data_IF_665689600461
#
_entry.id   IF_665689600461
#
_cell.length_a   1.000
_cell.length_b   1.000
_cell.length_c   1.000
_cell.angle_alpha   90.00
_cell.angle_beta   90.00
_cell.angle_gamma   90.00
#
_symmetry.space_group_name_H-M   'P 1'
#
loop_
_entity.id
_entity.type
_entity.pdbx_description
1 polymer ?
#
# COMPACT_ATOMS: atom_id res chain seq x y z
N UNK A 1 -13.64 1.47 26.39
CA UNK A 1 -13.90 2.10 24.80
C UNK A 1 -12.49 1.56 24.32
N UNK A 2 -11.57 0.97 24.35
CA UNK A 2 -10.45 0.50 23.00
C UNK A 2 -10.44 -0.64 22.15
N UNK A 3 -12.04 -0.87 21.82
CA UNK A 3 -11.91 -1.81 20.91
C UNK A 3 -11.68 -1.64 19.06
N UNK A 4 -12.19 -0.30 19.00
CA UNK A 4 -12.68 0.65 17.99
C UNK A 4 -11.76 0.92 17.31
N UNK A 5 -11.00 1.70 18.08
CA UNK A 5 -8.89 2.76 17.65
C UNK A 5 -8.39 1.54 16.87
N UNK A 6 -8.31 -0.08 16.70
CA UNK A 6 -7.33 -1.06 16.23
C UNK A 6 -7.98 -1.57 15.21
N UNK A 7 -9.27 -1.32 14.62
CA UNK A 7 -9.35 -1.72 13.47
C UNK A 7 -8.94 -0.42 12.70
N UNK A 8 -9.38 0.64 13.11
CA UNK A 8 -9.15 1.80 12.40
C UNK A 8 -7.86 1.78 11.70
N UNK A 9 -6.71 1.69 12.96
CA UNK A 9 -5.16 1.49 12.33
C UNK A 9 -4.76 0.43 11.49
N UNK A 10 -5.55 -0.85 11.26
CA UNK A 10 -5.56 -2.12 10.24
C UNK A 10 -5.83 -1.38 8.96
N UNK A 11 -7.37 -1.03 8.48
CA UNK A 11 -7.72 -0.12 7.32
C UNK A 11 -7.26 1.21 7.01
N UNK A 12 -6.65 1.85 7.88
CA UNK A 12 -5.86 3.03 7.73
C UNK A 12 -4.13 2.44 7.42
N UNK A 13 -3.65 1.58 7.88
CA UNK A 13 -1.97 0.82 7.24
C UNK A 13 -2.64 -0.15 5.73
N UNK A 14 -3.64 -0.41 5.43
CA UNK A 14 -4.18 -0.68 3.80
C UNK A 14 -4.43 0.46 3.19
N UNK A 15 -4.85 1.43 3.35
CA UNK A 15 -4.70 2.04 2.52
C UNK A 15 -3.63 3.58 2.47
N UNK A 16 -2.88 3.20 3.78
CA UNK A 16 -1.72 4.39 3.42
C UNK A 16 -0.69 3.77 2.43
N UNK A 17 -0.94 2.72 2.30
CA UNK A 17 0.26 1.95 1.94
C UNK A 17 -0.19 1.91 -0.25
N UNK A 18 -1.53 1.10 -0.21
CA UNK A 18 -2.06 1.48 -1.41
C UNK A 18 -2.30 3.07 -1.68
N UNK A 19 -2.25 3.88 -1.35
CA UNK A 19 -2.73 5.41 -1.55
C UNK A 19 -2.00 6.34 -1.53
N UNK A 20 -0.45 6.06 0.15
CA UNK A 20 -0.06 7.41 0.19
C UNK A 20 -0.24 8.02 1.40
N UNK A 21 -0.89 7.40 2.05
CA UNK A 21 -1.76 8.10 2.82
C UNK A 21 -0.68 8.06 4.06
N UNK A 22 0.42 8.69 4.12
CA UNK A 22 1.67 8.42 5.03
C UNK A 22 0.90 9.45 6.53
N UNK A 23 0.01 8.64 7.56
CA UNK A 23 0.05 9.36 8.67
C UNK A 23 1.28 9.41 9.28
N UNK A 24 1.81 10.71 9.17
CA UNK A 24 3.02 10.91 9.54
C UNK A 24 2.87 11.24 10.92
N UNK A 25 2.88 10.23 11.50
CA UNK A 25 3.04 10.22 13.51
C UNK A 25 4.38 10.36 13.80
N UNK A 26 4.15 12.03 14.64
CA UNK A 26 5.20 12.56 14.84
C UNK A 26 5.99 11.66 15.89
N UNK A 27 7.58 11.43 15.76
CA UNK A 27 8.05 10.75 16.74
C UNK A 27 9.87 10.68 16.74
N UNK A 28 10.64 11.29 16.86
CA UNK A 28 11.32 11.76 17.65
C UNK A 28 12.78 11.12 16.93
N UNK A 29 13.75 12.06 16.79
CA UNK A 29 15.13 11.89 16.72
C UNK A 29 15.86 10.55 17.65
N UNK A 30 16.63 9.60 17.26
CA UNK A 30 17.56 9.29 18.13
C UNK A 30 18.51 8.83 17.46
N UNK A 31 19.91 9.46 17.42
CA UNK A 31 20.82 8.95 17.11
C UNK A 31 21.23 7.20 17.79
N UNK A 32 21.48 6.49 16.77
CA UNK A 32 22.89 5.45 17.32
C UNK A 32 23.37 5.19 16.04
N UNK A 33 24.65 5.55 16.09
CA UNK A 33 25.78 4.62 15.10
C UNK A 33 26.06 3.37 15.73
N UNK A 34 26.15 2.47 14.63
CA UNK A 34 27.21 1.54 14.93
C UNK A 34 27.82 0.92 13.59
N UNK A 35 28.84 0.88 13.29
CA UNK A 35 29.26 0.28 12.14
C UNK A 35 29.46 -1.04 11.67
N UNK A 36 29.15 -1.46 10.70
CA UNK A 36 29.14 -2.92 10.52
C UNK A 36 29.58 -3.24 8.67
N UNK A 37 30.73 -3.82 8.14
CA UNK A 37 31.02 -4.24 6.47
C UNK A 37 30.83 -4.92 5.84
N UNK A 38 31.02 -4.05 4.22
CA UNK A 38 31.32 -4.77 3.07
C UNK A 38 30.92 -5.96 2.83
N UNK A 39 29.45 -4.71 1.45
CA UNK A 39 29.81 -5.36 0.36
C UNK A 39 30.80 -4.18 -0.96
N UNK A 40 31.32 -5.21 -2.05
CA UNK A 40 31.98 -5.01 -2.78
C UNK A 40 31.03 -4.14 -3.61
N UNK A 41 31.07 -2.53 -3.47
CA UNK A 41 30.71 -1.61 -4.28
C UNK A 41 31.51 -1.76 -5.64
N UNK A 42 31.48 -2.30 -6.41
CA UNK A 42 31.58 -2.45 -8.26
C UNK A 42 31.39 -1.08 -8.52
N UNK A 43 32.21 0.31 -8.54
CA UNK A 43 31.41 1.62 -9.38
C UNK A 43 31.75 1.23 -10.99
N UNK A 44 30.59 1.47 -11.89
CA UNK A 44 30.69 1.27 -13.15
C UNK A 44 29.56 1.74 -13.15
N UNK A 45 29.66 3.15 -14.44
CA UNK A 45 28.80 3.57 -15.19
C UNK A 45 27.30 4.12 -15.01
N UNK A 46 26.68 5.01 -14.50
CA UNK A 46 25.27 5.60 -14.51
C UNK A 46 24.14 5.13 -13.90
N UNK A 47 24.42 6.03 -12.53
CA UNK A 47 23.06 6.21 -11.88
C UNK A 47 21.70 6.06 -12.49
N UNK A 48 21.67 4.34 -12.15
CA UNK A 48 20.43 3.69 -12.46
C UNK A 48 19.39 4.46 -12.20
N UNK A 49 18.16 5.28 -12.68
CA UNK A 49 17.32 6.24 -12.07
C UNK A 49 15.95 5.49 -12.11
N UNK A 50 15.22 5.62 -10.81
CA UNK A 50 14.25 4.82 -10.94
C UNK A 50 13.64 5.38 -11.73
N UNK A 51 12.30 4.65 -12.30
CA UNK A 51 11.16 4.89 -13.50
C UNK A 51 9.80 4.48 -12.80
N UNK A 52 8.92 4.95 -12.99
CA UNK A 52 7.45 4.70 -12.49
C UNK A 52 6.00 4.75 -13.45
N UNK A 53 5.82 4.21 -13.71
CA UNK A 53 4.42 4.07 -14.90
C UNK A 53 3.44 4.58 -14.17
N UNK A 54 2.54 5.52 -15.24
CA UNK A 54 1.52 5.94 -14.33
C UNK A 54 0.48 5.08 -14.78
N UNK A 55 -0.15 4.22 -13.84
CA UNK A 55 -1.44 3.29 -13.45
C UNK A 55 -2.55 3.50 -12.92
N UNK A 56 -2.95 5.08 -13.06
CA UNK A 56 -4.36 5.86 -13.01
C UNK A 56 -4.96 5.20 -13.72
N UNK A 57 -4.94 4.56 -15.06
CA UNK A 57 -6.21 3.81 -15.54
C UNK A 57 -6.11 2.32 -16.10
N UNK A 58 -5.27 2.05 -14.74
CA UNK A 58 -4.84 0.40 -14.82
C UNK A 58 -5.97 0.05 -13.80
N UNK A 59 -6.17 -1.26 -14.39
CA UNK A 59 -7.56 -1.83 -13.01
C UNK A 59 -6.38 -3.38 -12.72
N UNK A 60 -6.78 -3.54 -11.34
CA UNK A 60 -5.86 -4.05 -10.45
C UNK A 60 -6.41 -4.79 -9.51
N UNK A 61 -5.51 -5.86 -8.64
CA UNK A 61 -5.63 -6.50 -7.53
C UNK A 61 -4.88 -6.21 -6.57
N UNK A 62 -4.67 -5.44 -5.83
CA UNK A 62 -3.56 -5.75 -4.58
C UNK A 62 -3.87 -6.92 -3.56
N UNK A 63 -3.15 -7.57 -2.86
CA UNK A 63 -3.05 -8.13 -1.75
C UNK A 63 -1.70 -7.88 -0.73
N UNK A 64 -2.46 -7.52 0.26
CA UNK A 64 -1.24 -6.80 1.51
C UNK A 64 -1.56 -8.10 2.56
N UNK A 65 -0.01 -8.92 2.80
CA UNK A 65 -0.38 -9.42 3.95
C UNK A 65 1.16 -9.28 5.12
N UNK A 66 0.31 -9.60 6.36
CA UNK A 66 1.68 -9.24 7.31
C UNK A 66 2.09 -10.39 7.60
N UNK A 67 4.02 -11.01 7.58
CA UNK A 67 4.75 -12.17 7.60
C UNK A 67 4.57 -12.78 9.07
N UNK A 68 4.01 -12.62 9.70
CA UNK A 68 3.21 -13.24 10.73
C UNK A 68 1.93 -13.83 11.25
N UNK A 69 1.63 -13.71 9.88
CA UNK A 69 0.20 -14.47 9.37
C UNK A 69 -1.23 -13.82 10.69
N UNK A 70 -0.69 -12.90 11.60
CA UNK A 70 -1.52 -12.36 12.79
C UNK A 70 -2.92 -11.73 12.32
N UNK A 71 -2.86 -11.26 10.94
CA UNK A 71 -4.06 -10.84 10.15
C UNK A 71 -4.51 -11.64 8.72
N UNK A 72 -5.81 -11.79 8.64
CA UNK A 72 -5.48 -12.72 7.10
C UNK A 72 -5.57 -11.21 5.94
N UNK A 73 -5.10 -11.65 5.27
CA UNK A 73 -5.16 -11.00 3.78
C UNK A 73 -5.49 -9.86 3.41
N UNK A 74 -5.31 -8.45 3.72
CA UNK A 74 -6.02 -7.24 2.70
C UNK A 74 -6.38 -7.06 1.65
N UNK A 75 -7.52 -7.44 0.61
CA UNK A 75 -7.70 -7.49 -0.84
C UNK A 75 -7.91 -5.30 -1.03
N UNK A 76 -7.24 -5.28 -2.05
CA UNK A 76 -8.13 -3.95 -2.98
C UNK A 76 -8.28 -4.34 -3.98
N UNK A 77 -9.07 -3.51 -4.64
CA UNK A 77 -9.51 -3.95 -6.52
C UNK A 77 -9.51 -2.63 -6.65
N UNK A 78 -9.01 -2.30 -7.98
CA UNK A 78 -9.18 -1.08 -8.79
C UNK A 78 -9.84 -1.17 -10.33
N UNK A 79 -10.90 -0.69 -10.43
CA UNK A 79 -11.32 -0.40 -12.00
C UNK A 79 -10.43 0.24 -12.93
N UNK A 80 -10.77 0.43 -14.34
CA UNK A 80 -10.41 0.97 -14.63
C UNK A 80 -11.03 2.75 -15.41
N UNK A 81 -12.00 2.54 -14.35
CA UNK A 81 -12.84 4.33 -13.57
C UNK A 81 -12.15 4.80 -12.41
N UNK A 82 -11.22 4.33 -11.42
CA UNK A 82 -10.25 4.24 -10.42
C UNK A 82 -10.97 4.54 -9.42
N UNK A 83 -11.93 3.77 -9.40
CA UNK A 83 -13.28 2.86 -8.41
C UNK A 83 -12.47 1.88 -7.44
N UNK A 84 -12.55 1.94 -6.49
CA UNK A 84 -11.46 0.86 -5.44
C UNK A 84 -12.83 0.26 -4.46
N UNK A 85 -12.43 -0.89 -4.52
CA UNK A 85 -12.98 -1.77 -3.47
C UNK A 85 -12.05 -2.67 -2.26
N UNK A 86 -11.68 -2.26 -1.00
CA UNK A 86 -10.61 -2.73 -0.29
C UNK A 86 -11.51 -3.65 0.50
N UNK A 87 -11.33 -5.00 0.68
CA UNK A 87 -11.82 -6.22 1.49
C UNK A 87 -11.06 -6.40 2.93
N UNK A 88 -11.35 -5.98 3.96
CA UNK A 88 -10.77 -6.80 4.93
C UNK A 88 -11.30 -7.36 6.06
N UNK A 89 -10.97 -8.53 6.15
CA UNK A 89 -11.60 -9.67 7.32
C UNK A 89 -10.54 -9.69 8.46
N UNK A 90 -11.36 -9.16 9.66
CA UNK A 90 -10.64 -9.49 11.07
C UNK A 90 -11.33 -10.35 12.13
N UNK A 91 -10.28 -11.16 12.34
CA UNK A 91 -10.34 -11.72 13.44
C UNK A 91 -11.56 -11.88 14.36
N UNK A 92 -12.43 -12.33 14.36
CA UNK A 92 -14.04 -12.37 15.48
C UNK A 92 -14.83 -11.06 15.46
N UNK A 93 -14.73 -10.16 14.26
CA UNK A 93 -15.13 -9.08 13.91
C UNK A 93 -16.21 -9.23 12.40
N UNK A 94 -15.42 -9.99 11.58
CA UNK A 94 -15.96 -10.83 10.24
C UNK A 94 -15.25 -9.88 8.99
N UNK A 95 -16.44 -9.51 8.24
CA UNK A 95 -15.71 -8.82 6.97
C UNK A 95 -16.27 -7.61 6.69
N UNK A 96 -15.13 -6.30 6.78
CA UNK A 96 -15.54 -4.89 6.28
C UNK A 96 -15.13 -4.39 4.74
N UNK A 97 -15.96 -4.09 4.36
CA UNK A 97 -15.89 -3.72 3.01
C UNK A 97 -15.90 -2.13 2.74
N UNK A 98 -14.53 -1.57 2.18
CA UNK A 98 -14.51 -0.45 2.01
C UNK A 98 -14.63 0.06 0.60
N UNK A 99 -15.79 0.92 0.14
CA UNK A 99 -15.55 1.44 -1.54
C UNK A 99 -15.37 2.89 -1.75
N UNK A 100 -14.54 3.24 -2.34
CA UNK A 100 -14.44 4.27 -3.37
C UNK A 100 -15.11 4.58 -4.57
N UNK A 101 -16.23 5.11 -4.77
CA UNK A 101 -17.09 5.43 -6.09
C UNK A 101 -17.27 6.54 -5.92
N UNK A 102 -17.42 7.45 -7.43
CA UNK A 102 -17.84 8.61 -6.95
C UNK A 102 -17.19 9.62 -6.47
N UNK A 103 -15.54 9.30 -5.96
CA UNK A 103 -15.41 10.14 -5.27
C UNK A 103 -15.84 10.42 -3.68
N UNK A 104 -16.64 9.04 -3.19
CA UNK A 104 -16.66 8.82 -2.05
C UNK A 104 -16.66 7.72 -1.55
N UNK A 105 -16.39 7.29 -0.28
CA UNK A 105 -15.84 6.54 0.77
C UNK A 105 -17.24 5.91 1.34
N UNK A 106 -17.56 4.42 0.83
CA UNK A 106 -18.70 4.24 1.70
C UNK A 106 -17.96 2.91 2.38
N UNK A 107 -18.64 2.40 3.83
CA UNK A 107 -18.55 1.50 4.50
C UNK A 107 -18.92 0.42 4.51
N UNK A 108 -18.99 -0.72 4.38
CA UNK A 108 -19.86 -2.32 4.77
C UNK A 108 -19.77 -2.94 5.72
N UNK A 109 -20.43 -2.84 6.72
CA UNK A 109 -19.57 -3.83 8.09
C UNK A 109 -20.83 -4.59 7.72
N UNK A 110 -20.85 -6.01 7.62
CA UNK A 110 -21.60 -6.97 7.11
C UNK A 110 -22.64 -6.91 7.86
N UNK A 111 -23.54 -6.04 6.23
CA UNK A 111 -24.63 -5.55 6.18
C UNK A 111 -24.43 -4.48 5.10
N UNK A 112 -25.94 -3.72 4.87
CA UNK A 112 -25.75 -2.44 4.10
C UNK A 112 -24.70 -1.58 4.31
N UNK A 113 -23.94 -1.09 2.53
CA UNK A 113 -22.97 0.20 2.50
C UNK A 113 -23.44 1.38 3.01
N UNK A 114 -22.94 2.49 4.24
CA UNK A 114 -23.30 3.76 4.11
C UNK A 114 -22.09 4.61 3.79
N UNK A 115 -22.55 5.60 3.65
CA UNK A 115 -21.64 6.50 3.32
C UNK A 115 -20.52 6.90 4.50
N UNK A 116 -19.09 6.98 4.54
CA UNK A 116 -18.19 6.85 5.37
C UNK A 116 -17.39 8.87 5.54
N UNK A 117 -18.47 8.76 6.64
CA UNK A 117 -17.96 10.62 6.86
C UNK A 117 -16.60 11.12 7.38
N UNK A 118 -16.29 10.09 8.28
CA UNK A 118 -15.11 10.38 8.51
C UNK A 118 -13.95 9.74 7.58
N UNK A 119 -14.26 9.06 6.44
CA UNK A 119 -13.12 9.10 5.02
C UNK A 119 -13.38 9.85 4.09
N UNK A 120 -14.33 10.55 4.50
CA UNK A 120 -14.87 11.46 3.08
C UNK A 120 -14.72 13.01 3.86
N UNK A 121 -14.17 13.16 5.02
CA UNK A 121 -13.61 14.43 5.83
C UNK A 121 -11.95 14.24 5.27
N UNK A 122 -11.27 13.08 5.68
CA UNK A 122 -10.30 12.79 5.75
C UNK A 122 -9.51 13.09 3.83
N UNK A 123 -10.48 12.62 3.32
CA UNK A 123 -10.24 12.66 1.62
C UNK A 123 -10.75 13.99 1.55
N UNK A 124 -11.37 14.72 2.20
CA UNK A 124 -12.19 16.19 1.34
C UNK A 124 -11.23 17.25 0.22
N UNK A 125 -9.78 16.79 0.30
CA UNK A 125 -9.17 18.01 -0.37
C UNK A 125 -7.94 17.22 -1.21
N UNK A 126 -7.80 15.72 -1.09
CA UNK A 126 -7.18 14.92 -1.41
C UNK A 126 -7.85 13.99 -2.96
N UNK A 127 -7.06 14.19 -3.67
CA UNK A 127 -7.11 12.72 -4.89
C UNK A 127 -5.93 12.19 -4.82
N UNK A 128 -6.58 11.31 -4.02
CA UNK A 128 -5.86 9.95 -3.34
C UNK A 128 -5.07 9.29 -4.26
N UNK A 129 -5.59 9.00 -5.88
CA UNK A 129 -5.05 8.61 -6.83
C UNK A 129 -3.51 9.56 -7.03
N UNK A 130 -3.81 10.37 -7.35
CA UNK A 130 -3.08 11.63 -7.83
C UNK A 130 -1.48 11.59 -6.20
N UNK A 131 -2.13 11.50 -5.35
CA UNK A 131 -1.44 11.57 -3.93
C UNK A 131 -0.09 10.14 -4.05
N UNK A 132 -0.71 8.85 -4.71
CA UNK A 132 0.12 7.64 -4.24
C UNK A 132 1.09 8.03 -5.48
N UNK A 133 0.59 8.53 -7.08
CA UNK A 133 1.47 9.15 -7.72
C UNK A 133 2.67 9.73 -7.32
N UNK A 134 2.10 10.97 -7.08
CA UNK A 134 2.88 12.27 -6.06
C UNK A 134 3.87 11.58 -5.04
N UNK A 135 4.09 10.92 -4.52
CA UNK A 135 4.91 9.79 -3.68
C UNK A 135 5.58 8.95 -4.29
N UNK A 136 5.21 8.39 -5.42
CA UNK A 136 5.95 7.45 -5.86
C UNK A 136 6.78 8.07 -6.75
N UNK A 137 6.50 9.40 -7.57
CA UNK A 137 7.38 10.53 -8.34
C UNK A 137 8.12 11.15 -7.58
N UNK A 138 7.86 11.40 -6.09
CA UNK A 138 9.01 12.13 -5.22
C UNK A 138 9.77 11.33 -4.23
N UNK A 139 9.72 9.83 -4.64
CA UNK A 139 10.75 8.81 -4.50
C UNK A 139 11.61 8.39 -4.94
N UNK A 140 11.18 8.32 -5.96
CA UNK A 140 12.68 8.22 -6.97
C UNK A 140 13.74 8.90 -7.08
N UNK A 141 13.81 10.05 -6.90
CA UNK A 141 14.98 11.34 -6.37
C UNK A 141 15.74 11.03 -5.71
N UNK A 142 14.91 9.67 -4.46
CA UNK A 142 15.46 9.37 -3.47
C UNK A 142 16.09 7.63 -3.10
N UNK A 143 15.59 7.04 -4.30
CA UNK A 143 15.76 5.62 -4.57
C UNK A 143 17.41 5.04 -4.73
N UNK A 144 16.80 4.18 -4.30
CA UNK A 144 18.41 3.40 -4.58
C UNK A 144 18.29 1.92 -4.97
N UNK A 145 18.66 1.72 -6.50
CA UNK A 145 18.61 0.44 -7.01
C UNK A 145 19.43 -0.79 -6.06
N UNK A 146 18.83 -1.59 -5.76
CA UNK A 146 19.07 -3.04 -5.16
C UNK A 146 19.96 -3.97 -5.88
N UNK A 147 19.49 -3.87 -7.36
CA UNK A 147 19.38 -5.25 -8.95
C UNK A 147 18.25 -5.63 -8.93
N UNK A 148 18.05 -6.92 -9.48
CA UNK A 148 16.77 -7.55 -10.48
C UNK A 148 16.70 -8.43 -9.22
N UNK A 149 15.15 -8.90 -8.73
CA UNK A 149 14.78 -10.18 -8.03
C UNK A 149 13.34 -10.57 -8.53
N UNK A 150 13.07 -11.83 -8.57
CA UNK A 150 12.38 -12.63 -8.67
C UNK A 150 10.37 -12.07 -8.24
N UNK A 151 9.65 -12.10 -9.11
CA UNK A 151 8.52 -11.42 -8.68
C UNK A 151 7.43 -12.23 -9.52
N UNK A 152 6.19 -11.73 -9.29
CA UNK A 152 4.65 -12.28 -9.83
C UNK A 152 4.58 -12.08 -11.25
N UNK A 153 5.32 -10.80 -11.62
CA UNK A 153 5.42 -10.55 -12.93
C UNK A 153 6.78 -11.07 -13.79
N UNK A 154 7.62 -11.68 -13.14
CA UNK A 154 8.81 -12.55 -13.19
C UNK A 154 10.03 -12.17 -13.05
N UNK A 155 11.25 -11.16 -13.57
CA UNK A 155 11.96 -10.78 -12.89
C UNK A 155 11.30 -8.89 -12.60
N UNK A 156 12.09 -8.66 -11.60
CA UNK A 156 11.40 -6.93 -11.11
C UNK A 156 13.00 -6.58 -10.83
N UNK A 157 12.53 -5.09 -11.59
CA UNK A 157 14.08 -4.46 -11.06
C UNK A 157 14.00 -3.82 -9.35
N UNK A 158 14.62 -3.95 -8.57
CA UNK A 158 14.32 -3.48 -6.58
C UNK A 158 15.01 -2.38 -6.63
N UNK A 159 14.00 -1.68 -5.99
CA UNK A 159 14.55 -0.41 -5.15
C UNK A 159 14.29 0.07 -3.98
N UNK A 160 14.82 0.61 -3.06
CA UNK A 160 14.48 0.75 -2.04
C UNK A 160 14.94 2.20 -1.44
N UNK A 161 13.29 2.68 -1.22
CA UNK A 161 12.98 3.77 -0.52
C UNK A 161 12.59 4.35 0.44
N UNK A 162 12.56 5.25 1.58
CA UNK A 162 12.02 5.43 3.02
C UNK A 162 11.92 4.10 3.58
N UNK A 163 13.21 3.08 3.56
CA UNK A 163 12.83 2.17 4.52
C UNK A 163 12.41 0.90 3.83
N UNK A 164 11.64 0.99 2.54
CA UNK A 164 10.58 0.13 2.25
C UNK A 164 11.60 -0.60 0.84
N UNK A 165 11.18 -1.36 0.41
CA UNK A 165 11.76 -2.17 -0.92
C UNK A 165 10.30 -2.50 -1.33
N UNK A 166 10.69 -1.80 -2.96
CA UNK A 166 9.74 -1.53 -4.28
C UNK A 166 10.18 -2.96 -5.03
N UNK A 167 9.64 -3.14 -5.87
CA UNK A 167 9.44 -4.56 -6.80
C UNK A 167 9.24 -4.31 -8.48
N UNK A 168 9.72 -3.41 -9.03
CA UNK A 168 8.65 -2.79 -10.46
C UNK A 168 8.98 -4.14 -11.99
N UNK A 169 8.23 -4.06 -12.70
CA UNK A 169 8.09 -4.80 -13.54
C UNK A 169 9.10 -4.29 -14.71
N UNK A 170 8.43 -5.37 -15.44
CA UNK A 170 9.73 -4.64 -16.66
C UNK A 170 8.86 -3.50 -17.50
N UNK A 171 7.48 -3.38 -17.02
CA UNK A 171 7.05 -1.97 -17.70
C UNK A 171 6.81 -0.81 -16.45
N UNK A 172 7.86 -0.94 -15.77
CA UNK A 172 8.07 -0.03 -14.75
C UNK A 172 6.78 0.10 -13.76
N UNK A 173 6.16 -0.81 -13.80
CA UNK A 173 4.49 -1.10 -12.80
C UNK A 173 4.93 -1.92 -11.38
N UNK A 174 4.25 -1.06 -10.64
CA UNK A 174 4.64 -1.73 -9.20
C UNK A 174 3.64 -3.36 -8.85
N UNK A 175 4.67 -4.03 -8.81
CA UNK A 175 4.62 -5.59 -8.67
C UNK A 175 4.36 -6.03 -6.80
N UNK A 176 5.28 -5.62 -6.29
CA UNK A 176 5.56 -5.86 -5.11
C UNK A 176 5.72 -4.23 -4.07
N UNK A 177 5.61 -4.44 -3.13
CA UNK A 177 6.78 -3.81 -2.01
C UNK A 177 6.84 -4.76 -0.83
N UNK A 178 7.64 -4.76 -0.08
CA UNK A 178 8.05 -4.83 1.29
C UNK A 178 8.42 -3.60 2.13
N UNK A 179 7.39 -3.43 3.54
CA UNK A 179 7.83 -2.68 4.23
C UNK A 179 7.97 -3.34 5.71
N UNK A 180 8.42 -3.01 6.59
CA UNK A 180 8.46 -2.84 8.19
C UNK A 180 7.13 -2.04 8.49
N UNK A 181 6.08 -3.43 9.57
CA UNK A 181 5.33 -2.79 9.79
C UNK A 181 4.81 -3.01 11.50
N UNK A 182 4.10 -2.88 12.06
CA UNK A 182 3.94 -3.29 13.72
C UNK A 182 2.23 -3.72 13.05
N UNK A 183 2.10 -5.05 13.66
CA UNK A 183 0.63 -5.99 14.06
C UNK A 183 -0.04 -5.00 14.79
N UNK A 184 -1.00 -4.66 14.30
CA UNK A 184 -1.88 -3.57 15.34
C UNK A 184 -2.70 -4.36 16.34
N UNK A 185 -2.78 -6.17 16.58
CA UNK A 185 -3.40 -6.69 17.06
C UNK A 185 -2.35 -7.28 18.66
N UNK A 186 -0.78 -7.46 18.33
CA UNK A 186 -0.25 -8.07 18.78
C UNK A 186 0.69 -6.70 19.27
N UNK A 187 0.84 -5.70 18.76
CA UNK A 187 1.73 -4.63 18.67
C UNK A 187 3.29 -4.57 18.82
N UNK A 188 3.84 -6.11 18.20
CA UNK A 188 4.77 -6.34 17.91
C UNK A 188 5.55 -5.95 16.27
N UNK A 189 6.52 -5.70 16.32
CA UNK A 189 7.34 -5.61 14.78
C UNK A 189 6.91 -6.72 14.06
N UNK A 190 6.82 -6.67 12.64
CA UNK A 190 6.43 -7.24 11.56
C UNK A 190 6.56 -7.31 9.99
N UNK A 191 6.44 -7.92 9.30
CA UNK A 191 6.67 -7.35 7.91
C UNK A 191 5.47 -7.54 7.45
N UNK A 192 5.14 -6.40 6.44
CA UNK A 192 4.01 -6.77 5.57
C UNK A 192 4.96 -6.59 4.12
N UNK A 193 4.16 -7.51 3.17
CA UNK A 193 3.96 -7.55 1.69
C UNK A 193 2.97 -7.00 1.28
N UNK A 194 2.82 -6.47 -0.04
CA UNK A 194 1.55 -6.10 -0.70
C UNK A 194 2.13 -6.67 -2.07
N UNK A 195 1.46 -7.61 -2.97
CA UNK A 195 1.25 -7.51 -3.98
C UNK A 195 0.64 -7.34 -4.80
N UNK A 196 0.88 -6.74 -6.27
CA UNK A 196 0.24 -6.45 -6.94
C UNK A 196 -0.03 -7.25 -8.55
N UNK A 197 -1.38 -7.24 -9.35
CA UNK A 197 -1.66 -7.95 -10.16
C UNK A 197 -2.27 -6.89 -11.21
N UNK A 198 -2.29 -6.88 -12.19
CA UNK A 198 -2.95 -6.06 -13.51
C UNK A 198 -3.74 -6.84 -13.90
N UNK A 199 -5.01 -6.44 -13.94
CA UNK A 199 -5.76 -7.75 -14.47
C UNK A 199 -7.31 -7.04 -14.81
N UNK A 200 -8.13 -7.36 -15.80
CA UNK A 200 -9.59 -6.63 -15.57
C UNK A 200 -9.84 -6.88 -14.29
N UNK A 201 -10.40 -5.68 -13.77
CA UNK A 201 -11.62 -5.91 -12.77
C UNK A 201 -12.85 -5.21 -13.57
N UNK A 202 -13.89 -5.87 -12.91
CA UNK A 202 -15.21 -5.54 -13.43
C UNK A 202 -15.65 -3.81 -12.61
N UNK A 203 -16.62 -3.08 -13.44
CA UNK A 203 -16.58 -2.27 -12.72
C UNK A 203 -16.92 -1.98 -11.14
N UNK A 204 -16.62 -1.28 -10.37
CA UNK A 204 -17.04 -1.59 -9.14
C UNK A 204 -17.90 -0.40 -8.66
N UNK A 205 -19.28 -0.96 -7.78
CA UNK A 205 -20.33 -0.35 -7.58
C UNK A 205 -20.52 -0.73 -6.03
N UNK A 206 -21.22 0.39 -5.27
CA UNK A 206 -22.12 0.33 -3.95
C UNK A 206 -22.87 -0.33 -4.04
N UNK A 207 -22.27 -1.98 -3.76
CA UNK A 207 -23.85 -2.44 -3.34
C UNK A 207 -24.73 -2.06 -3.09
N UNK A 208 -26.16 -2.11 -3.84
CA UNK A 208 -27.32 -1.55 -3.28
C UNK A 208 -27.94 -2.52 -2.66
N UNK A 209 -28.86 -1.93 -1.63
CA UNK A 209 -29.55 -2.62 -0.51
C UNK A 209 -30.93 -2.98 -1.09
#
# INVERSE_FOLDING_TARGET
>A
MRKNMTAVAALAAATVLAFGIAACGNGGSSDTSSGGTSATAQSGNGEKKMEVADVSKESFVSTTKYADSGLPPSVQEQDKKGNLKITTEVPNQGKTEIYYVDKKFYRCDNGPCTEDATLNEAAADTDMVKQFQDQLQQAKDAAKYLGEESCSAGTCETWEMGGQKYFLDKDHRLSRVTASATNPYTNEPTEMTTEVEYKDVPEIKVPQT
#
